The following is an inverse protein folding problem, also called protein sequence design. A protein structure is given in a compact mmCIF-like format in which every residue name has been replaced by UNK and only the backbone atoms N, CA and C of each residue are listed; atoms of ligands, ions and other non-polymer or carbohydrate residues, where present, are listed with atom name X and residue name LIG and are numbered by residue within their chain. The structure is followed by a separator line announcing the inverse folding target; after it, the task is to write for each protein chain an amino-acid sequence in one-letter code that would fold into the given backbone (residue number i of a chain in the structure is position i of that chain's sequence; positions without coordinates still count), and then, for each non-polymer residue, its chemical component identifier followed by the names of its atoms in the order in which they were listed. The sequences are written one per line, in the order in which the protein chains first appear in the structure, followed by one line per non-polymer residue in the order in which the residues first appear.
data_IF_793801200602
#
_entry.id   IF_793801200602
#
_cell.length_a   1.000
_cell.length_b   1.000
_cell.length_c   1.000
_cell.angle_alpha   90.00
_cell.angle_beta   90.00
_cell.angle_gamma   90.00
#
_symmetry.space_group_name_H-M   'P 1'
#
loop_
_entity.id
_entity.type
_entity.pdbx_description
1 polymer ?
#
# COMPACT_ATOMS: atom_id res chain seq x y z
N UNK A 1 -19.14 -0.20 6.00
CA UNK A 1 -19.08 -1.34 7.38
C UNK A 1 -18.60 -2.18 5.93
N UNK A 2 -17.06 -2.45 6.58
CA UNK A 2 -15.92 -3.19 5.46
C UNK A 2 -16.27 -4.38 5.50
N UNK A 3 -16.85 -5.26 6.40
CA UNK A 3 -17.09 -7.02 6.88
C UNK A 3 -17.56 -7.38 5.73
N UNK A 4 -17.12 -8.53 5.29
CA UNK A 4 -17.31 -9.37 4.09
C UNK A 4 -17.60 -10.97 5.00
N UNK A 5 -17.62 -11.20 6.27
CA UNK A 5 -17.72 -11.85 7.04
C UNK A 5 -16.44 -13.39 6.71
N UNK A 6 -15.08 -13.17 6.26
CA UNK A 6 -14.20 -14.15 6.48
C UNK A 6 -13.35 -13.34 7.61
N UNK A 7 -12.50 -14.04 8.46
CA UNK A 7 -12.48 -13.95 9.65
C UNK A 7 -10.50 -13.35 9.05
N UNK A 8 -9.87 -13.65 8.11
CA UNK A 8 -8.55 -13.44 7.81
C UNK A 8 -8.51 -11.71 6.97
N UNK A 9 -9.77 -11.56 5.78
CA UNK A 9 -9.96 -10.36 5.42
C UNK A 9 -10.38 -9.08 6.33
N UNK A 10 -10.95 -9.86 7.03
CA UNK A 10 -12.09 -9.07 8.29
C UNK A 10 -11.32 -8.59 9.32
N UNK A 11 -9.82 -9.22 9.62
CA UNK A 11 -8.86 -9.27 10.15
C UNK A 11 -8.40 -7.07 10.98
N UNK A 12 -7.82 -6.61 9.65
CA UNK A 12 -7.50 -5.34 9.22
C UNK A 12 -8.49 -4.44 8.89
N UNK A 13 -9.81 -4.49 8.92
CA UNK A 13 -10.95 -3.75 8.98
C UNK A 13 -11.04 -2.33 10.26
N UNK A 14 -10.88 -2.35 10.91
CA UNK A 14 -10.75 -1.45 12.15
C UNK A 14 -9.69 -0.31 11.81
N UNK A 15 -8.45 -1.02 11.34
CA UNK A 15 -7.14 -0.39 10.87
C UNK A 15 -7.87 0.48 9.18
N UNK A 16 -7.74 0.17 8.59
CA UNK A 16 -8.24 0.40 7.33
C UNK A 16 -9.25 1.50 7.61
N UNK A 17 -10.29 1.40 8.34
CA UNK A 17 -11.13 2.50 8.55
C UNK A 17 -10.27 3.70 9.33
N UNK A 18 -9.95 3.44 10.40
CA UNK A 18 -9.17 4.33 11.32
C UNK A 18 -7.96 5.22 10.16
N UNK A 19 -7.09 4.62 9.49
CA UNK A 19 -5.92 4.88 8.82
C UNK A 19 -6.77 6.03 7.27
N UNK A 20 -7.95 5.24 6.65
CA UNK A 20 -8.66 5.80 5.64
C UNK A 20 -9.20 7.60 6.20
N UNK A 21 -9.87 7.08 7.28
CA UNK A 21 -10.84 8.58 8.00
C UNK A 21 -9.36 9.39 8.19
N UNK A 22 -8.16 9.00 9.16
CA UNK A 22 -6.85 9.77 8.96
C UNK A 22 -6.42 10.55 7.90
N UNK A 23 -6.77 9.90 6.88
CA UNK A 23 -5.78 10.09 5.21
C UNK A 23 -6.62 10.78 5.04
N UNK A 24 -8.07 11.39 5.40
CA UNK A 24 -9.25 11.90 4.45
C UNK A 24 -8.96 10.88 3.24
N UNK A 25 -9.37 9.73 3.03
CA UNK A 25 -9.15 8.70 1.80
C UNK A 25 -10.62 8.66 1.54
N UNK A 26 -11.41 8.97 0.33
CA UNK A 26 -12.56 8.91 0.18
C UNK A 26 -13.65 7.42 -0.10
N UNK A 27 -12.80 6.25 0.06
CA UNK A 27 -13.71 4.59 0.08
C UNK A 27 -12.46 3.74 0.76
N UNK A 28 -12.49 3.33 2.07
CA UNK A 28 -11.69 2.38 2.50
C UNK A 28 -12.12 0.74 1.92
N UNK A 29 -12.73 1.09 1.30
CA UNK A 29 -12.91 -0.93 1.04
C UNK A 29 -11.82 -0.84 -0.31
N UNK A 30 -12.06 -0.08 -1.25
CA UNK A 30 -11.10 0.69 -2.63
C UNK A 30 -9.15 -0.24 -1.58
N UNK A 31 -9.30 0.30 -0.40
CA UNK A 31 -7.95 0.18 0.68
C UNK A 31 -8.22 -1.72 0.81
N UNK A 32 -9.16 -1.93 0.96
CA UNK A 32 -9.41 -3.52 1.28
C UNK A 32 -9.19 -4.12 -0.18
N UNK A 33 -9.73 -3.91 -0.86
CA UNK A 33 -9.32 -4.50 -2.45
C UNK A 33 -8.12 -4.70 -2.59
N UNK A 34 -7.16 -3.60 -2.30
CA UNK A 34 -5.96 -3.56 -2.37
C UNK A 34 -4.90 -4.45 -2.04
N UNK A 35 -5.45 -4.20 -0.88
CA UNK A 35 -4.50 -5.09 0.23
C UNK A 35 -4.65 -6.43 -0.16
N UNK A 36 -5.86 -6.93 -0.48
CA UNK A 36 -6.54 -8.26 -1.17
C UNK A 36 -5.52 -8.55 -2.51
N UNK A 37 -5.55 -7.63 -3.28
CA UNK A 37 -4.23 -7.75 -4.69
C UNK A 37 -3.03 -7.81 -4.21
N UNK A 38 -2.41 -7.17 -3.42
CA UNK A 38 -0.74 -7.02 -3.39
C UNK A 38 -0.87 -8.25 -2.26
N UNK A 39 -1.26 -9.45 -1.25
CA UNK A 39 -1.03 -9.98 -0.08
C UNK A 39 -2.04 -10.85 0.01
N UNK A 40 -3.20 -11.03 -0.16
CA UNK A 40 -4.14 -11.88 -0.04
C UNK A 40 -4.42 -11.30 1.45
N UNK A 41 -4.01 -10.49 2.17
CA UNK A 41 -4.20 -10.45 3.24
C UNK A 41 -2.93 -11.28 4.49
N UNK A 42 -1.91 -11.37 3.61
CA UNK A 42 -0.62 -11.96 4.70
C UNK A 42 -0.06 -10.28 4.91
N UNK A 43 0.00 -10.44 6.51
CA UNK A 43 1.40 -9.46 6.74
C UNK A 43 2.66 -9.76 6.75
N UNK A 44 2.82 -10.97 6.45
CA UNK A 44 4.52 -11.69 6.08
C UNK A 44 4.85 -11.89 4.49
N UNK A 45 4.19 -11.82 3.37
CA UNK A 45 3.78 -11.50 2.18
C UNK A 45 5.14 -10.53 1.49
N UNK A 46 6.49 -11.18 0.97
CA UNK A 46 6.60 -10.12 0.38
C UNK A 46 7.40 -10.83 -0.94
N UNK A 47 7.65 -10.06 -2.10
CA UNK A 47 8.37 -10.48 -3.52
C UNK A 47 9.61 -11.04 -3.57
N UNK A 48 9.88 -11.90 -1.92
CA UNK A 48 11.49 -12.58 -2.50
C UNK A 48 11.28 -13.85 -3.42
N UNK A 49 12.13 -14.24 -4.55
CA UNK A 49 11.92 -15.49 -5.12
C UNK A 49 11.34 -15.11 -6.50
N UNK A 50 10.40 -13.96 -6.73
CA UNK A 50 9.82 -13.32 -7.76
C UNK A 50 10.61 -12.48 -9.04
N UNK A 51 10.23 -12.56 -9.91
CA UNK A 51 10.52 -11.92 -11.01
C UNK A 51 10.67 -10.12 -10.51
N UNK A 52 9.87 -9.89 -9.26
CA UNK A 52 9.54 -8.49 -9.16
C UNK A 52 10.23 -8.37 -7.31
N UNK A 53 11.74 -9.14 -7.12
CA UNK A 53 12.39 -9.08 -6.35
C UNK A 53 12.62 -8.28 -5.13
N UNK A 54 12.95 -7.27 -6.28
CA UNK A 54 13.70 -5.78 -6.37
C UNK A 54 13.53 -4.42 -6.79
N UNK A 55 11.69 -4.47 -6.99
CA UNK A 55 11.26 -3.47 -8.12
C UNK A 55 12.20 -2.15 -8.46
N UNK A 56 13.20 -1.49 -7.47
CA UNK A 56 13.90 -0.57 -7.55
C UNK A 56 15.27 -0.90 -7.16
N UNK A 57 15.58 -1.94 -7.78
CA UNK A 57 17.12 -2.15 -7.87
C UNK A 57 17.81 -2.63 -6.16
N UNK A 58 19.01 -3.09 -6.19
CA UNK A 58 19.37 -3.62 -4.58
C UNK A 58 20.00 -2.21 -4.41
N UNK A 59 19.71 -1.46 -2.85
CA UNK A 59 20.03 -0.49 -2.21
C UNK A 59 21.44 -0.96 -2.09
N UNK A 60 22.50 0.11 -2.20
CA UNK A 60 23.93 -0.10 -1.56
C UNK A 60 23.59 -0.51 -0.24
N UNK A 61 24.28 -1.63 0.13
CA UNK A 61 24.57 -1.94 1.54
C UNK A 61 23.39 -2.97 2.53
N UNK A 62 22.55 -3.20 1.40
CA UNK A 62 21.52 -4.15 1.68
C UNK A 62 21.25 -5.15 1.16
N UNK A 63 20.79 -6.29 2.19
CA UNK A 63 20.52 -7.65 1.03
C UNK A 63 19.32 -7.61 0.64
N UNK A 64 19.46 -8.46 -0.41
CA UNK A 64 17.86 -9.12 -0.85
C UNK A 64 16.81 -8.44 -0.73
N UNK A 65 16.42 -9.53 0.37
CA UNK A 65 15.64 -9.05 1.49
C UNK A 65 14.96 -8.20 1.95
N UNK A 66 15.76 -6.90 1.83
CA UNK A 66 15.62 -5.76 2.49
C UNK A 66 14.92 -4.91 1.28
N UNK A 67 15.22 -5.29 0.25
CA UNK A 67 14.85 -4.39 -1.13
C UNK A 67 13.36 -5.02 -1.34
N UNK A 68 12.77 -5.50 -1.15
CA UNK A 68 11.53 -6.04 -1.27
C UNK A 68 10.27 -5.00 -1.39
N UNK A 69 9.20 -5.86 -1.95
CA UNK A 69 7.90 -5.81 -1.52
C UNK A 69 7.35 -6.22 -0.36
N UNK A 70 6.89 -5.56 0.92
CA UNK A 70 6.39 -6.01 2.22
C UNK A 70 5.49 -5.58 2.44
N UNK A 71 4.83 -6.84 3.16
CA UNK A 71 3.30 -6.91 4.17
C UNK A 71 2.61 -6.46 2.89
N UNK A 72 1.36 -6.44 4.15
CA UNK A 72 -0.55 -6.14 3.38
C UNK A 72 -0.26 -5.06 2.12
N UNK A 73 0.15 -4.40 2.13
CA UNK A 73 0.41 -3.35 1.43
C UNK A 73 1.53 -3.17 0.06
N UNK A 74 2.60 -4.63 0.03
CA UNK A 74 3.48 -4.63 -0.29
C UNK A 74 4.54 -3.38 -0.37
N UNK A 75 4.88 -2.80 0.48
CA UNK A 75 5.52 -1.08 0.50
C UNK A 75 7.15 -1.83 0.39
N UNK A 76 7.57 -0.71 -0.48
CA UNK A 76 8.99 -1.28 -0.88
C UNK A 76 10.31 -0.31 -0.82
N UNK A 77 10.55 -0.38 0.74
CA UNK A 77 11.80 0.44 1.32
C UNK A 77 12.87 1.12 0.16
N UNK A 78 13.21 0.08 -0.61
CA UNK A 78 14.05 0.42 -1.48
C UNK A 78 14.20 1.43 -2.67
N UNK A 79 12.81 1.18 -2.78
CA UNK A 79 12.35 2.76 -4.20
C UNK A 79 12.31 4.11 -3.66
N UNK A 80 12.64 4.50 -2.38
CA UNK A 80 12.98 5.84 -2.10
C UNK A 80 11.84 6.78 -2.88
N UNK A 81 10.84 6.29 -2.19
CA UNK A 81 9.26 7.51 -2.59
C UNK A 81 9.11 7.87 -0.75
N UNK A 82 8.88 9.19 -0.65
CA UNK A 82 8.22 10.25 0.03
C UNK A 82 8.94 10.46 1.41
N UNK A 83 10.10 10.39 1.29
CA UNK A 83 10.60 11.82 2.38
C UNK A 83 10.87 11.27 4.04
N UNK A 84 10.53 10.32 4.55
CA UNK A 84 10.27 9.41 5.70
C UNK A 84 10.92 7.88 6.00
N UNK A 85 11.87 8.04 6.85
CA UNK A 85 12.56 6.77 7.35
C UNK A 85 11.88 6.03 8.28
N UNK A 86 10.49 5.86 8.07
CA UNK A 86 9.47 5.38 8.73
C UNK A 86 9.59 4.18 7.98
N UNK A 87 10.11 3.06 9.23
CA UNK A 87 10.17 1.73 9.39
C UNK A 87 11.70 1.51 9.02
N UNK A 88 12.55 2.38 8.83
CA UNK A 88 13.70 2.14 8.91
C UNK A 88 14.69 2.01 10.49
N UNK A 89 15.65 1.21 10.86
CA UNK A 89 15.69 1.52 12.00
C UNK A 89 16.68 2.61 12.40
N UNK A 90 16.61 3.28 13.71
CA UNK A 90 17.02 4.76 13.94
C UNK A 90 18.34 4.71 13.93
N UNK A 91 18.94 6.09 14.17
CA UNK A 91 20.40 6.29 14.62
C UNK A 91 20.68 5.26 16.03
N UNK A 92 21.71 4.82 15.36
CA UNK A 92 22.76 4.15 17.24
C UNK A 92 22.26 2.95 17.54
N UNK A 93 21.51 2.45 16.45
CA UNK A 93 21.29 1.62 15.87
C UNK A 93 22.74 0.25 15.20
N UNK A 94 22.73 -0.70 15.06
CA UNK A 94 23.99 -1.37 14.00
C UNK A 94 23.30 -1.32 12.88
N UNK A 95 22.17 -1.51 12.85
CA UNK A 95 21.45 -1.69 11.29
C UNK A 95 20.82 -0.08 10.73
N UNK A 96 21.38 1.26 11.09
CA UNK A 96 21.04 2.46 11.21
C UNK A 96 20.39 2.91 9.72
N UNK A 97 19.31 2.66 9.31
CA UNK A 97 18.95 3.31 8.05
C UNK A 97 18.12 2.03 7.13
N UNK A 98 18.40 0.59 7.73
CA UNK A 98 17.66 -0.91 7.33
C UNK A 98 16.66 -0.73 7.24
N UNK A 99 15.79 -1.29 6.50
CA UNK A 99 14.17 -1.38 7.10
C UNK A 99 14.20 -2.90 8.17
N UNK A 100 13.19 -2.30 9.41
CA UNK A 100 12.48 -3.34 10.34
C UNK A 100 11.64 -4.57 10.00
N UNK A 101 12.34 -5.53 9.64
CA UNK A 101 11.94 -6.99 9.04
C UNK A 101 11.74 -7.68 10.49
N UNK A 102 11.17 -7.50 11.48
CA UNK A 102 11.06 -8.28 12.31
C UNK A 102 9.51 -8.90 12.88
N UNK A 103 9.52 -10.17 12.90
CA UNK A 103 7.94 -10.91 12.27
C UNK A 103 8.05 -10.64 14.06
N UNK A 104 8.11 -11.08 15.37
CA UNK A 104 7.81 -11.85 16.82
C UNK A 104 7.00 -10.15 17.38
N UNK A 105 6.32 -9.94 18.20
CA UNK A 105 5.31 -8.94 18.65
C UNK A 105 6.52 -8.54 19.76
N UNK A 106 6.92 -9.52 20.44
CA UNK A 106 8.17 -9.04 21.08
C UNK A 106 9.43 -8.51 21.09
N UNK A 107 9.92 -8.06 19.81
CA UNK A 107 10.92 -7.62 19.26
C UNK A 107 10.44 -5.84 19.71
N UNK A 108 11.46 -5.28 20.18
CA UNK A 108 11.32 -3.66 20.37
C UNK A 108 11.12 -2.99 19.40
N UNK A 109 11.46 -3.18 18.31
CA UNK A 109 10.97 -2.27 16.46
C UNK A 109 9.86 -3.26 15.97
N UNK A 110 9.17 -3.88 16.74
CA UNK A 110 7.88 -4.90 15.94
C UNK A 110 6.49 -3.59 15.08
N UNK A 111 6.38 -2.56 16.37
CA UNK A 111 5.66 -1.30 16.15
C UNK A 111 6.17 -0.89 14.84
N UNK A 112 7.26 -0.58 13.99
CA UNK A 112 7.63 -0.33 12.94
C UNK A 112 8.27 -0.98 12.22
N UNK A 113 8.15 -2.40 12.39
CA UNK A 113 8.13 -3.65 11.12
C UNK A 113 7.13 -3.22 10.18
N UNK A 114 8.08 -3.40 8.72
CA UNK A 114 6.91 -3.90 7.65
C UNK A 114 6.20 -5.28 7.61
N UNK A 115 6.16 -5.93 8.70
CA UNK A 115 5.52 -6.90 8.73
C UNK A 115 4.05 -6.70 10.04
N UNK A 116 4.31 -5.93 10.30
CA UNK A 116 3.35 -5.45 11.53
C UNK A 116 2.30 -4.84 10.65
N UNK A 117 0.93 -5.70 10.80
CA UNK A 117 -0.28 -4.85 9.67
C UNK A 117 -0.29 -3.33 10.14
N UNK A 118 -0.40 -2.90 11.57
CA UNK A 118 -1.10 -1.91 12.02
C UNK A 118 -0.18 -0.73 10.99
N UNK A 119 1.26 -1.25 11.47
CA UNK A 119 2.24 -0.14 10.82
C UNK A 119 2.07 -0.34 9.29
N UNK A 120 2.00 -1.57 8.52
CA UNK A 120 1.73 -1.32 7.07
C UNK A 120 0.77 -0.87 6.62
N UNK A 121 -0.32 -0.53 6.87
CA UNK A 121 -1.35 -0.16 6.35
C UNK A 121 -1.11 1.25 6.60
N UNK A 122 -0.98 1.58 8.54
CA UNK A 122 -0.62 3.13 8.11
C UNK A 122 0.35 3.70 7.55
N UNK A 123 1.39 2.99 7.22
CA UNK A 123 2.19 3.61 6.04
C UNK A 123 1.61 3.46 4.56
N UNK A 124 0.81 2.57 3.96
CA UNK A 124 0.75 2.29 3.08
C UNK A 124 -0.55 3.44 2.80
N UNK A 125 -1.22 3.99 3.54
CA UNK A 125 -2.40 4.62 3.96
C UNK A 125 -1.23 6.50 3.51
N UNK A 126 -0.77 6.42 4.26
CA UNK A 126 0.69 7.56 4.35
C UNK A 126 0.61 7.96 2.61
N UNK A 127 1.52 7.15 1.89
CA UNK A 127 1.84 7.08 0.69
C UNK A 127 0.36 7.32 -0.29
N UNK A 128 -0.79 6.31 -0.27
CA UNK A 128 -1.66 6.45 -1.21
C UNK A 128 -2.13 8.16 -0.80
N UNK A 129 -2.24 8.68 0.68
CA UNK A 129 -2.91 10.21 0.48
C UNK A 129 -2.13 11.21 -0.54
N UNK A 130 -0.52 10.69 -0.39
CA UNK A 130 0.45 11.22 -0.43
C UNK A 130 0.21 11.02 -1.86
N UNK A 131 0.35 10.32 -3.01
CA UNK A 131 0.01 10.02 -4.17
C UNK A 131 -1.87 11.10 -4.54
N UNK A 132 -2.42 10.73 -4.08
CA UNK A 132 -3.90 11.50 -4.67
C UNK A 132 -3.97 13.20 -4.29
N UNK A 133 -3.46 13.59 -3.12
CA UNK A 133 -2.79 14.85 -3.06
C UNK A 133 -1.91 15.80 -4.22
N UNK A 134 -0.79 14.93 -4.39
CA UNK A 134 -0.56 15.16 -6.13
C UNK A 134 -1.16 15.37 -7.39
N UNK A 135 -1.85 14.39 -7.67
CA UNK A 135 -2.94 14.37 -8.66
C UNK A 135 -3.90 15.27 -8.65
N UNK A 136 -4.26 15.76 -7.14
CA UNK A 136 -5.01 16.72 -6.85
C UNK A 136 -4.96 18.29 -7.21
N UNK A 137 -3.46 18.14 -7.02
CA UNK A 137 -2.92 19.12 -7.36
C UNK A 137 -2.40 19.63 -8.75
N UNK A 138 -2.14 18.58 -9.64
CA UNK A 138 -1.32 18.05 -10.87
C UNK A 138 -2.48 18.29 -11.83
N UNK A 139 -3.83 17.50 -11.90
CA UNK A 139 -4.81 17.37 -12.83
C UNK A 139 -6.08 18.08 -11.57
N UNK A 140 -6.36 19.40 -11.99
CA UNK A 140 -7.46 19.90 -10.99
C UNK A 140 -8.90 19.46 -11.57
N UNK A 141 -9.18 18.97 -13.07
CA UNK A 141 -10.14 19.10 -13.13
C UNK A 141 -11.00 17.43 -12.76
N UNK A 142 -9.97 16.12 -12.65
CA UNK A 142 -10.95 14.82 -12.41
C UNK A 142 -11.45 14.95 -11.34
N UNK A 143 -12.47 13.65 -11.61
CA UNK A 143 -12.92 13.23 -10.52
C UNK A 143 -12.12 12.61 -9.14
N UNK A 144 -13.25 12.49 -8.01
CA UNK A 144 -12.68 11.95 -6.96
C UNK A 144 -12.11 10.02 -7.47
N UNK A 145 -13.24 9.54 -8.14
CA UNK A 145 -12.56 8.19 -8.55
C UNK A 145 -11.51 8.37 -9.03
N UNK A 146 -11.47 8.98 -10.40
CA UNK A 146 -10.18 9.67 -11.03
C UNK A 146 -8.77 9.37 -10.22
N UNK A 147 -8.27 10.25 -9.11
CA UNK A 147 -7.75 10.43 -8.40
C UNK A 147 -7.14 9.41 -7.24
N UNK A 148 -8.13 8.60 -6.87
CA UNK A 148 -8.18 7.32 -6.65
C UNK A 148 -7.56 6.26 -7.09
N UNK A 149 -8.09 5.95 -8.42
CA UNK A 149 -7.34 5.37 -9.65
C UNK A 149 -5.73 5.85 -10.05
N UNK A 150 -5.66 6.71 -10.16
CA UNK A 150 -4.00 7.48 -10.39
C UNK A 150 -3.22 7.54 -8.96
N UNK A 151 -3.47 7.24 -7.40
CA UNK A 151 -3.16 6.38 -6.86
C UNK A 151 -2.50 5.64 -6.70
N UNK A 152 -3.34 4.68 -6.88
CA UNK A 152 -3.45 2.83 -7.21
C UNK A 152 -2.05 2.74 -8.05
N UNK A 153 -2.21 3.64 -9.50
CA UNK A 153 -1.20 3.62 -10.68
C UNK A 153 -0.14 3.98 -10.09
N UNK A 154 0.44 4.78 -9.27
CA UNK A 154 1.32 5.19 -8.33
C UNK A 154 2.00 4.40 -7.43
N UNK A 155 1.49 4.11 -6.97
CA UNK A 155 1.62 2.76 -5.90
C UNK A 155 2.25 1.50 -6.53
N UNK A 156 1.68 1.18 -7.71
CA UNK A 156 2.04 0.26 -8.68
C UNK A 156 3.47 0.26 -9.27
N UNK A 157 3.34 1.59 -9.85
CA UNK A 157 4.14 1.61 -11.27
C UNK A 157 4.68 3.46 -10.98
N UNK A 158 5.06 4.07 -10.07
CA UNK A 158 5.35 5.72 -9.89
C UNK A 158 4.21 6.50 -10.39
N UNK A 159 4.49 7.88 -10.14
CA UNK A 159 3.88 8.79 -10.70
C UNK A 159 3.91 9.56 -12.26
N UNK A 160 4.95 8.97 -12.65
CA UNK A 160 5.74 9.30 -13.56
C UNK A 160 4.49 8.56 -14.19
N UNK A 161 3.82 7.39 -14.29
CA UNK A 161 3.17 6.83 -15.52
C UNK A 161 1.79 7.29 -15.15
N UNK A 162 1.53 8.17 -14.85
CA UNK A 162 0.33 8.84 -14.98
C UNK A 162 0.34 10.46 -15.43
N UNK A 163 -0.72 10.55 -16.67
CA UNK A 163 -0.72 11.32 -17.78
C UNK A 163 -1.96 12.65 -17.73
N UNK A 164 -2.92 12.35 -17.21
CA UNK A 164 -4.38 12.98 -16.47
C UNK A 164 -5.35 12.33 -16.12
N UNK A 165 -6.38 12.89 -15.84
CA UNK A 165 -7.60 12.06 -15.97
C UNK A 165 -8.07 10.70 -16.32
N UNK A 166 -7.96 9.97 -16.00
CA UNK A 166 -8.33 8.41 -16.83
C UNK A 166 -7.27 8.18 -17.67
N UNK A 167 -5.97 8.46 -17.50
CA UNK A 167 -4.77 8.09 -18.45
C UNK A 167 -3.51 7.88 -17.51
N UNK A 168 -3.13 6.61 -17.70
CA UNK A 168 -1.62 6.62 -17.57
C UNK A 168 -1.23 4.75 -18.46
N UNK A 169 -0.39 4.31 -18.11
CA UNK A 169 0.45 3.23 -18.88
C UNK A 169 -0.67 1.73 -18.50
N UNK A 170 -0.64 1.43 -19.67
CA UNK A 170 -1.57 -0.21 -19.67
C UNK A 170 -1.58 -1.20 -18.19
N UNK A 171 0.06 -0.90 -17.81
CA UNK A 171 0.40 -1.36 -16.61
C UNK A 171 -0.64 -1.56 -15.65
N UNK A 172 -0.35 0.18 -15.37
CA UNK A 172 -1.35 0.28 -14.73
C UNK A 172 -3.52 0.35 -14.19
N UNK A 173 -3.65 0.04 -15.88
CA UNK A 173 -4.97 -0.07 -16.36
C UNK A 173 -5.25 -1.48 -15.46
N UNK A 174 -4.39 -2.75 -15.94
CA UNK A 174 -4.51 -4.25 -15.43
C UNK A 174 -3.97 -4.39 -14.18
N UNK A 175 -3.29 -3.03 -13.35
CA UNK A 175 -3.86 -3.41 -12.03
C UNK A 175 -4.96 -2.85 -11.41
N UNK A 176 -5.46 -1.54 -12.02
CA UNK A 176 -6.82 -0.74 -11.26
C UNK A 176 -7.95 -1.71 -11.96
N UNK A 177 -7.61 -2.91 -12.68
CA UNK A 177 -9.00 -3.45 -13.01
C UNK A 177 -8.74 -4.76 -12.12
N UNK A 178 -7.85 -5.61 -11.75
CA UNK A 178 -7.62 -6.35 -10.82
C UNK A 178 -7.98 -5.88 -9.17
N UNK A 179 -7.95 -4.56 -9.02
CA UNK A 179 -8.12 -4.26 -7.64
C UNK A 179 -9.66 -3.87 -7.75
N UNK A 180 -10.39 -3.42 -8.98
CA UNK A 180 -11.94 -3.31 -9.10
C UNK A 180 -12.53 -4.52 -8.94
N UNK A 181 -11.74 -5.54 -9.57
CA UNK A 181 -12.51 -7.18 -9.11
C UNK A 181 -12.55 -7.65 -7.95
N UNK A 182 -11.44 -7.12 -7.26
CA UNK A 182 -11.78 -7.61 -5.84
C UNK A 182 -12.67 -6.18 -4.91
N UNK A 183 -12.55 -4.99 -4.96
CA UNK A 183 -13.61 -3.94 -5.15
C UNK A 183 -15.02 -4.76 -5.02
N UNK A 184 -15.41 -4.95 -6.07
CA UNK A 184 -17.39 -5.01 -5.92
C UNK A 184 -17.38 -6.64 -5.76
N UNK A 185 -16.33 -7.64 -5.59
CA UNK A 185 -16.62 -8.79 -5.03
C UNK A 185 -16.79 -8.01 -3.38
N UNK A 186 -16.15 -8.03 -2.79
CA UNK A 186 -16.00 -7.50 -1.09
C UNK A 186 -17.22 -6.52 -1.20
N UNK A 187 -17.78 -5.45 -1.72
CA UNK A 187 -18.68 -4.39 -2.14
C UNK A 187 -19.76 -5.38 -1.90
N UNK A 188 -20.06 -6.05 -3.13
CA UNK A 188 -21.01 -6.89 -2.65
C UNK A 188 -21.46 -7.54 -1.65
N UNK A 189 -20.24 -8.57 -0.58
CA UNK A 189 -20.30 -8.94 0.16
C UNK A 189 -20.92 -8.23 1.00
N UNK A 190 -20.31 -7.13 1.44
CA UNK A 190 -20.39 -6.57 2.88
C UNK A 190 -21.83 -5.09 2.71
N UNK A 191 -22.35 -5.53 1.48
CA UNK A 191 -23.76 -4.80 1.30
C UNK A 191 -23.42 -3.27 1.10
N UNK A 192 -22.02 -2.74 0.41
CA UNK A 192 -21.36 -1.91 0.73
C UNK A 192 -21.79 -1.24 -0.75
N UNK A 193 -21.93 0.53 -0.56
CA UNK A 193 -22.50 1.00 -1.87
C UNK A 193 -21.10 1.25 -2.30
N UNK A 194 -21.27 1.19 -4.34
CA UNK A 194 -20.54 1.54 -4.79
C UNK A 194 -20.26 2.85 -4.75
N UNK A 195 -18.99 3.94 -4.27
CA UNK A 195 -18.66 5.16 -4.53
C UNK A 195 -17.41 5.88 -5.25
N UNK A 196 -17.27 4.52 -6.42
CA UNK A 196 -16.33 4.66 -7.43
C UNK A 196 -17.04 4.89 -9.07
#
# INVERSE_FOLDING_TARGET
MLRIGDVKKDAFDSVILRESSAAGWPDPMLIKAQISQESDFDPLANTLGTEWASPCDLKSGWAESESQSLGLFQLTPACGGDEDDMGLYPPGTPLVGHPILVSSESDPYWSESFYNGDFNIHFGMYIMSRHYKYFESKFPDCTEGQYMEMALVAHRTSRQLVSGCGSWSSAGQDYIDEVLVRFDKFSKAADYLNRM
#
